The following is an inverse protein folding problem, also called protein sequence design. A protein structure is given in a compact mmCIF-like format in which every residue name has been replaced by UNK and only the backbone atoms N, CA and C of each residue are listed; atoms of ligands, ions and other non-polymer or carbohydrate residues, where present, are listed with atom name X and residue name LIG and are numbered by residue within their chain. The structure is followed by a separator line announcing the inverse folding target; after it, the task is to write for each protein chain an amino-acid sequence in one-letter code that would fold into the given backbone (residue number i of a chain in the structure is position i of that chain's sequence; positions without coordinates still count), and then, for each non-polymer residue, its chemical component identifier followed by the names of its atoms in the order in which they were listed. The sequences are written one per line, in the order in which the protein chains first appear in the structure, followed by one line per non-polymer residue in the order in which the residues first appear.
data_IF_353914424479
#
_entry.id   IF_353914424479
#
_cell.length_a   1.000
_cell.length_b   1.000
_cell.length_c   1.000
_cell.angle_alpha   90.00
_cell.angle_beta   90.00
_cell.angle_gamma   90.00
#
_symmetry.space_group_name_H-M   'P 1'
#
loop_
_entity.id
_entity.type
_entity.pdbx_description
1 polymer ?
#
# COMPACT_ATOMS: atom_id res chain seq x y z
N UNK A 1 -10.29 -1.69 27.92
CA UNK A 1 -9.87 -3.14 26.94
C UNK A 1 -9.70 -2.30 25.91
N UNK A 2 -8.49 -1.75 25.55
CA UNK A 2 -8.20 -1.63 24.19
C UNK A 2 -8.18 -2.04 23.32
N UNK A 3 -8.93 -1.92 22.22
CA UNK A 3 -9.60 -2.99 20.73
C UNK A 3 -8.06 -3.14 20.06
N UNK A 4 -7.17 -4.18 20.62
CA UNK A 4 -5.89 -4.58 19.73
C UNK A 4 -6.47 -4.86 18.58
N UNK A 5 -7.42 -5.08 17.80
CA UNK A 5 -8.13 -5.54 16.75
C UNK A 5 -7.65 -4.07 16.01
N UNK A 6 -8.36 -2.80 16.13
CA UNK A 6 -8.52 -2.02 15.97
C UNK A 6 -6.56 -1.14 15.31
N UNK A 7 -5.79 -1.80 16.09
CA UNK A 7 -4.51 -1.70 15.38
C UNK A 7 -4.21 -2.05 14.69
N UNK A 8 -5.14 -3.08 14.15
CA UNK A 8 -4.76 -4.31 12.79
C UNK A 8 -5.15 -3.82 12.00
N UNK A 9 -5.92 -2.55 11.76
CA UNK A 9 -7.01 -2.39 10.53
C UNK A 9 -6.21 -1.20 9.86
N UNK A 10 -5.92 -1.21 8.22
CA UNK A 10 -5.58 0.21 7.68
C UNK A 10 -7.15 0.11 7.07
N UNK A 11 -7.81 1.28 7.48
CA UNK A 11 -9.25 1.61 7.35
C UNK A 11 -9.03 2.46 5.46
N UNK A 12 -10.11 1.57 4.88
CA UNK A 12 -9.78 1.76 3.46
C UNK A 12 -10.74 2.85 2.62
N UNK A 13 -9.84 3.45 1.93
CA UNK A 13 -11.01 4.58 0.89
C UNK A 13 -10.50 4.02 -0.73
N UNK A 14 -10.64 3.78 -1.01
CA UNK A 14 -9.48 3.61 -2.61
C UNK A 14 -11.26 3.57 -3.87
N UNK A 15 -11.88 3.99 -3.57
CA UNK A 15 -12.99 4.44 -4.83
C UNK A 15 -12.68 5.22 -5.63
N UNK A 16 -12.42 5.14 -7.11
CA UNK A 16 -12.26 6.33 -8.07
C UNK A 16 -12.89 8.00 -7.66
N UNK A 17 -14.33 7.32 -7.21
CA UNK A 17 -15.36 8.79 -7.12
C UNK A 17 -15.50 9.26 -5.38
N UNK A 18 -14.47 8.75 -4.75
CA UNK A 18 -14.39 8.91 -3.69
C UNK A 18 -14.23 10.69 -3.18
N UNK A 19 -15.06 10.61 -2.53
CA UNK A 19 -15.12 12.81 -2.14
C UNK A 19 -14.35 13.00 -1.56
N UNK A 20 -14.00 14.21 -1.19
CA UNK A 20 -13.43 14.90 0.37
C UNK A 20 -14.58 14.77 1.76
N UNK A 21 -15.31 15.14 1.45
CA UNK A 21 -16.58 15.08 2.56
C UNK A 21 -15.99 13.19 3.25
N UNK A 22 -16.25 11.99 2.21
CA UNK A 22 -16.42 10.81 2.49
C UNK A 22 -14.68 10.35 3.21
N UNK A 23 -13.54 11.04 2.68
CA UNK A 23 -11.86 10.96 3.90
C UNK A 23 -11.93 11.67 4.64
N UNK A 24 -12.65 12.79 4.69
CA UNK A 24 -12.51 13.44 6.17
C UNK A 24 -13.33 12.42 7.39
N UNK A 25 -14.41 11.62 6.86
CA UNK A 25 -15.44 11.15 7.59
C UNK A 25 -14.09 9.79 7.73
N UNK A 26 -13.46 9.48 7.07
CA UNK A 26 -12.86 8.06 7.00
C UNK A 26 -11.42 8.30 7.86
N UNK A 27 -10.62 9.71 8.11
CA UNK A 27 -10.12 10.51 8.96
C UNK A 27 -10.49 10.38 10.48
N UNK A 28 -11.44 10.70 10.93
CA UNK A 28 -11.99 11.17 11.81
C UNK A 28 -12.84 9.21 12.43
N UNK A 29 -12.83 8.63 11.98
CA UNK A 29 -13.74 7.52 11.87
C UNK A 29 -11.88 6.32 12.86
N UNK A 30 -10.97 6.95 11.81
CA UNK A 30 -9.59 6.27 12.22
C UNK A 30 -9.32 6.33 13.22
N UNK A 31 -9.19 8.16 13.71
CA UNK A 31 -8.44 8.95 15.14
C UNK A 31 -9.85 8.29 15.93
N UNK A 32 -11.07 8.13 16.16
CA UNK A 32 -11.80 7.83 17.26
C UNK A 32 -11.75 6.58 17.31
N UNK A 33 -11.53 5.45 16.46
CA UNK A 33 -11.63 4.03 17.10
C UNK A 33 -9.79 3.62 16.99
N UNK A 34 -8.82 4.85 16.60
CA UNK A 34 -7.41 4.40 16.60
C UNK A 34 -7.28 3.06 15.70
N UNK A 35 -7.41 2.95 14.88
CA UNK A 35 -7.10 2.40 13.84
C UNK A 35 -5.42 2.36 13.24
N UNK A 36 -4.40 1.51 12.97
CA UNK A 36 -3.75 1.49 12.85
C UNK A 36 -3.15 2.67 11.75
N UNK A 37 -3.85 2.41 10.40
CA UNK A 37 -4.28 3.94 9.44
C UNK A 37 -5.59 4.04 8.60
N UNK A 38 -4.88 5.12 7.95
CA UNK A 38 -5.90 5.64 6.76
C UNK A 38 -5.45 5.02 6.05
N UNK A 39 -6.07 4.22 4.92
CA UNK A 39 -5.28 3.99 3.44
C UNK A 39 -6.34 4.65 2.11
N UNK A 40 -6.08 5.72 1.49
CA UNK A 40 -6.61 6.63 0.38
C UNK A 40 -5.54 6.62 -1.00
N UNK A 41 -6.35 7.19 -1.90
CA UNK A 41 -5.91 7.40 -3.45
C UNK A 41 -4.59 8.91 -2.56
N UNK A 42 -3.50 8.63 -3.73
CA UNK A 42 -2.40 9.62 -3.48
C UNK A 42 -3.11 10.83 -3.69
N UNK A 43 -3.92 11.65 -4.27
CA UNK A 43 -4.68 12.63 -4.42
C UNK A 43 -5.14 13.30 -3.11
N UNK A 44 -5.90 12.24 -1.92
CA UNK A 44 -6.25 12.18 -0.58
C UNK A 44 -5.10 12.39 0.49
N UNK A 45 -3.80 12.57 0.32
CA UNK A 45 -2.76 11.83 1.28
C UNK A 45 -2.40 13.16 2.13
N UNK A 46 -2.29 14.18 1.50
CA UNK A 46 -2.46 15.51 1.92
C UNK A 46 -3.22 16.15 2.55
N UNK A 47 -4.68 15.83 2.43
CA UNK A 47 -5.98 15.94 3.19
C UNK A 47 -5.97 15.13 4.35
N UNK A 48 -5.72 14.04 4.54
CA UNK A 48 -5.42 12.86 5.39
C UNK A 48 -4.83 13.39 6.78
N UNK A 49 -3.48 13.75 5.86
CA UNK A 49 -1.80 14.02 6.11
C UNK A 49 -2.65 14.98 7.48
N UNK A 50 -3.19 16.52 6.86
CA UNK A 50 -3.84 17.57 7.30
C UNK A 50 -4.36 17.40 9.06
N UNK A 51 -5.59 15.97 8.54
CA UNK A 51 -6.53 16.11 9.92
C UNK A 51 -5.98 15.08 11.01
N UNK A 52 -4.82 14.29 10.40
CA UNK A 52 -4.26 13.56 11.22
C UNK A 52 -2.93 13.57 11.84
N UNK A 53 -3.08 14.77 11.62
CA UNK A 53 -0.88 15.57 12.22
C UNK A 53 -0.74 15.64 13.52
N UNK A 54 -1.97 15.46 14.32
CA UNK A 54 -1.89 16.00 16.15
C UNK A 54 -2.49 14.29 16.69
N UNK A 55 -2.50 12.95 15.46
CA UNK A 55 -2.93 11.87 15.62
C UNK A 55 -1.88 11.44 16.16
N UNK A 56 -1.41 10.70 17.15
CA UNK A 56 -0.40 9.86 17.73
C UNK A 56 -1.13 8.53 17.22
N UNK A 57 0.19 7.61 16.82
CA UNK A 57 -0.57 6.59 16.18
C UNK A 57 -1.52 5.71 15.17
N UNK A 58 -1.97 7.08 14.28
CA UNK A 58 -2.58 6.97 13.09
C UNK A 58 -2.21 7.38 12.10
N UNK A 59 -1.36 5.96 11.41
CA UNK A 59 -0.28 6.76 10.62
C UNK A 59 -1.48 7.50 8.74
N UNK A 60 -0.79 7.82 8.01
CA UNK A 60 -1.03 7.89 6.81
C UNK A 60 -0.54 6.92 5.25
N UNK A 61 -1.17 6.20 4.82
CA UNK A 61 -1.17 5.45 3.83
C UNK A 61 -1.68 5.30 2.30
N UNK A 62 -0.85 5.18 1.45
CA UNK A 62 -1.15 5.40 0.23
C UNK A 62 -0.65 4.35 -0.56
N UNK A 63 -1.83 4.05 -1.91
CA UNK A 63 -0.82 3.03 -2.73
C UNK A 63 -0.47 3.85 -3.61
N UNK A 64 0.88 2.55 -4.37
CA UNK A 64 1.93 3.24 -5.54
C UNK A 64 1.33 2.48 -6.54
N UNK A 65 0.95 2.76 -7.69
CA UNK A 65 1.26 1.72 -9.30
C UNK A 65 -0.13 1.07 -9.04
N UNK A 66 -1.33 1.82 -8.41
CA UNK A 66 -2.69 0.72 -7.80
C UNK A 66 -3.60 0.94 -9.15
N UNK A 67 -4.16 0.15 -9.46
CA UNK A 67 -4.31 -1.31 -8.99
C UNK A 67 -3.80 -2.43 -10.02
N UNK A 68 -3.34 -1.99 -10.64
CA UNK A 68 -2.66 -2.93 -12.14
C UNK A 68 -0.96 -3.23 -11.89
N UNK A 69 -0.16 -2.56 -11.03
CA UNK A 69 0.92 -2.39 -10.82
C UNK A 69 1.86 -2.35 -11.87
N UNK A 70 1.48 -1.87 -13.47
CA UNK A 70 1.85 -2.35 -14.40
C UNK A 70 2.58 -0.97 -15.31
N UNK A 71 2.93 0.03 -14.49
CA UNK A 71 3.51 1.05 -14.62
C UNK A 71 5.13 1.29 -14.42
N UNK A 72 5.56 1.67 -14.98
CA UNK A 72 7.30 1.46 -14.50
C UNK A 72 7.92 2.40 -13.32
N UNK A 73 8.90 1.42 -13.37
CA UNK A 73 9.56 1.59 -11.89
C UNK A 73 10.07 3.16 -11.42
N UNK A 74 10.06 3.42 -12.47
CA UNK A 74 10.43 5.37 -12.43
C UNK A 74 9.54 6.03 -12.00
N UNK A 75 7.98 5.56 -12.60
CA UNK A 75 7.26 6.29 -12.10
C UNK A 75 6.46 5.55 -11.02
N UNK A 76 6.96 4.38 -10.47
CA UNK A 76 6.56 4.24 -9.13
C UNK A 76 7.02 5.14 -7.75
N UNK A 77 8.66 5.13 -7.95
CA UNK A 77 9.01 6.20 -7.36
C UNK A 77 8.80 7.71 -7.04
N UNK A 78 8.73 8.05 -8.30
CA UNK A 78 8.36 9.25 -8.17
C UNK A 78 7.21 9.14 -6.98
N UNK A 79 6.04 8.38 -7.67
CA UNK A 79 4.50 8.61 -7.06
C UNK A 79 4.98 8.32 -5.16
N UNK A 80 5.76 7.40 -5.47
CA UNK A 80 6.44 7.34 -3.67
C UNK A 80 7.11 8.21 -3.03
N UNK A 81 7.77 9.18 -4.05
CA UNK A 81 8.28 10.28 -3.11
C UNK A 81 7.34 11.51 -3.24
N UNK A 82 6.29 11.40 -4.20
CA UNK A 82 5.28 12.97 -4.05
C UNK A 82 4.53 12.22 -2.83
N UNK A 83 3.88 11.12 -2.57
CA UNK A 83 3.01 10.69 -1.77
C UNK A 83 4.16 11.56 -0.38
N UNK A 84 4.99 10.67 -0.06
CA UNK A 84 5.60 10.85 1.19
C UNK A 84 6.08 12.67 1.12
N UNK A 85 6.24 13.10 0.45
CA UNK A 85 5.99 14.71 0.49
C UNK A 85 5.03 15.32 0.46
N UNK A 86 3.76 15.32 0.66
CA UNK A 86 2.80 14.92 0.91
C UNK A 86 1.66 14.49 2.36
N UNK A 87 2.86 13.91 3.21
CA UNK A 87 2.05 13.29 4.31
C UNK A 87 1.94 12.18 4.56
N UNK A 88 2.74 10.98 3.46
CA UNK A 88 2.45 9.35 3.42
C UNK A 88 3.66 8.88 4.68
N UNK A 89 3.12 8.19 5.17
CA UNK A 89 3.60 7.24 5.76
C UNK A 89 3.74 6.14 6.11
N UNK A 90 3.55 5.47 5.09
CA UNK A 90 3.08 4.25 4.86
C UNK A 90 2.67 4.39 3.26
N UNK A 91 3.03 3.23 2.65
CA UNK A 91 2.94 3.12 0.53
C UNK A 91 3.04 1.70 0.52
N UNK A 92 1.85 1.20 0.31
CA UNK A 92 1.04 0.08 -0.71
C UNK A 92 1.53 0.16 -1.92
N UNK A 93 2.47 -0.89 -2.41
CA UNK A 93 2.97 -1.16 -4.01
C UNK A 93 2.05 -1.80 -4.38
N UNK A 94 1.58 -1.76 -5.68
CA UNK A 94 1.16 -3.38 -6.32
C UNK A 94 2.45 -3.59 -7.29
N UNK A 95 2.43 -5.02 -7.08
CA UNK A 95 3.90 -5.64 -7.79
C UNK A 95 3.55 -5.79 -9.13
N UNK A 96 4.45 -6.52 -10.15
CA UNK A 96 4.09 -5.87 -11.61
C UNK A 96 4.22 -7.55 -11.92
N UNK A 97 2.52 -8.01 -11.89
CA UNK A 97 2.29 -9.52 -11.96
C UNK A 97 2.51 -10.16 -13.17
N UNK A 98 2.44 -9.13 -14.37
CA UNK A 98 2.89 -9.64 -15.90
C UNK A 98 3.96 -9.98 -16.31
N UNK A 99 5.24 -9.19 -15.12
CA UNK A 99 6.26 -9.24 -15.17
C UNK A 99 6.92 -10.77 -14.56
N UNK A 100 6.18 -10.94 -13.20
CA UNK A 100 5.51 -11.98 -12.57
C UNK A 100 6.00 -13.21 -13.01
N UNK A 101 4.81 -13.03 -14.10
CA UNK A 101 4.22 -14.75 -14.79
C UNK A 101 5.07 -14.83 -15.70
N UNK A 102 5.24 -13.88 -16.29
CA UNK A 102 6.52 -14.06 -17.15
C UNK A 102 8.43 -14.39 -16.73
N UNK A 103 7.92 -14.63 -15.27
CA UNK A 103 9.39 -14.91 -14.85
C UNK A 103 10.33 -14.02 -15.05
N UNK A 104 10.40 -12.93 -15.01
CA UNK A 104 11.03 -11.85 -14.99
C UNK A 104 11.71 -11.22 -13.67
N UNK A 105 12.05 -11.96 -12.78
CA UNK A 105 12.28 -11.62 -11.89
C UNK A 105 13.29 -10.58 -11.09
N UNK A 106 14.41 -10.48 -12.00
CA UNK A 106 15.00 -9.33 -11.83
C UNK A 106 14.39 -8.09 -11.95
N UNK A 107 13.44 -8.04 -13.19
CA UNK A 107 12.50 -6.85 -13.63
C UNK A 107 11.86 -6.28 -12.30
N UNK A 108 11.35 -7.60 -11.24
CA UNK A 108 10.12 -7.83 -10.13
C UNK A 108 11.04 -7.27 -9.15
N UNK A 109 12.19 -7.57 -9.14
CA UNK A 109 12.81 -7.43 -7.76
C UNK A 109 13.16 -5.73 -7.92
N UNK A 110 13.71 -5.20 -8.90
CA UNK A 110 13.90 -4.30 -9.01
C UNK A 110 13.00 -3.25 -9.25
N UNK A 111 11.47 -3.28 -9.55
CA UNK A 111 10.81 -2.67 -9.35
C UNK A 111 10.39 -2.31 -7.93
N UNK A 112 10.31 -3.39 -7.18
CA UNK A 112 10.49 -3.18 -5.40
C UNK A 112 11.01 -2.35 -4.90
N UNK A 113 11.82 -2.74 -5.29
CA UNK A 113 13.48 -2.24 -4.39
C UNK A 113 13.26 -0.73 -5.01
N UNK A 114 12.54 -0.16 -6.34
CA UNK A 114 13.09 1.07 -6.51
C UNK A 114 11.46 2.04 -5.62
N UNK A 115 10.67 1.37 -5.06
CA UNK A 115 9.72 1.66 -4.43
C UNK A 115 10.36 2.04 -2.84
N UNK A 116 11.23 1.04 -2.16
CA UNK A 116 12.08 0.60 -0.86
C UNK A 116 12.64 1.65 -0.78
N UNK A 117 13.50 1.80 -2.01
CA UNK A 117 14.73 3.00 -2.09
C UNK A 117 14.34 4.38 -1.75
N UNK A 118 13.07 4.53 -2.23
CA UNK A 118 12.38 5.94 -2.61
C UNK A 118 11.57 6.18 -0.79
N UNK A 119 11.27 5.52 -0.25
CA UNK A 119 10.67 5.31 1.00
C UNK A 119 11.77 5.07 2.48
N UNK A 120 12.70 4.99 2.32
CA UNK A 120 13.47 4.37 2.96
C UNK A 120 13.68 5.54 4.02
N UNK A 121 13.49 5.09 5.05
CA UNK A 121 13.66 5.87 6.30
C UNK A 121 12.34 7.32 6.44
N UNK A 122 11.77 7.23 5.86
CA UNK A 122 10.58 8.10 5.49
C UNK A 122 9.48 7.33 5.91
N UNK A 123 8.98 6.18 5.12
CA UNK A 123 7.69 5.90 4.63
C UNK A 123 8.44 4.12 5.08
N UNK A 124 7.14 3.51 5.52
CA UNK A 124 6.92 2.17 5.64
C UNK A 124 5.97 1.02 4.13
N UNK A 125 7.15 0.37 3.86
CA UNK A 125 6.27 0.02 2.56
C UNK A 125 5.82 -1.59 2.02
N UNK A 126 4.61 -1.37 2.13
CA UNK A 126 3.95 -3.05 1.65
C UNK A 126 3.91 -3.18 0.29
N UNK A 127 4.08 -4.87 -0.12
CA UNK A 127 3.87 -4.93 -1.24
C UNK A 127 2.35 -5.66 -2.04
N UNK A 128 1.55 -5.48 -2.07
CA UNK A 128 0.44 -6.17 -2.70
C UNK A 128 1.04 -7.05 -4.06
N UNK A 129 0.81 -8.34 -4.29
CA UNK A 129 1.19 -9.57 -4.68
C UNK A 129 -0.32 -9.67 -5.47
N UNK A 130 -1.39 -9.36 -5.51
CA UNK A 130 -2.90 -9.63 -5.53
C UNK A 130 -2.80 -11.71 -5.59
N UNK A 131 -2.73 -12.19 -4.75
CA UNK A 131 -2.94 -13.73 -4.88
C UNK A 131 -3.85 -14.24 -5.61
N UNK A 132 -5.23 -13.49 -6.03
CA UNK A 132 -6.19 -14.05 -6.86
C UNK A 132 -5.64 -14.24 -8.14
N UNK A 133 -4.90 -13.91 -8.76
CA UNK A 133 -3.97 -14.00 -10.07
C UNK A 133 -2.71 -15.00 -10.72
N UNK A 134 -2.30 -15.61 -9.42
CA UNK A 134 -0.76 -16.07 -9.02
C UNK A 134 -1.21 -17.30 -8.73
N UNK A 135 -0.32 -18.59 -8.74
CA UNK A 135 -0.05 -20.05 -8.51
C UNK A 135 0.52 -19.97 -7.17
N UNK A 136 0.25 -20.74 -6.56
CA UNK A 136 1.12 -21.01 -5.04
C UNK A 136 2.74 -20.62 -5.35
N UNK A 137 3.55 -21.59 -6.38
CA UNK A 137 4.99 -20.91 -6.83
C UNK A 137 4.85 -19.69 -7.03
N UNK A 138 3.63 -18.99 -7.78
CA UNK A 138 4.45 -17.42 -7.90
C UNK A 138 4.25 -16.70 -6.86
N UNK A 139 3.31 -16.68 -5.93
CA UNK A 139 3.14 -16.25 -4.52
C UNK A 139 4.07 -16.21 -3.64
N UNK A 140 4.87 -17.77 -3.46
CA UNK A 140 6.32 -17.81 -3.01
C UNK A 140 7.46 -17.31 -3.05
N UNK A 141 7.03 -17.06 -5.04
CA UNK A 141 8.48 -15.83 -5.43
C UNK A 141 7.96 -14.95 -5.29
N UNK A 142 6.96 -13.79 -5.22
CA UNK A 142 6.89 -12.81 -4.78
C UNK A 142 6.86 -12.50 -3.32
N UNK A 143 6.93 -13.34 -2.65
CA UNK A 143 7.43 -13.04 -1.44
C UNK A 143 8.52 -12.96 -0.82
N UNK A 144 9.28 -13.90 -1.79
CA UNK A 144 10.45 -13.81 -1.48
C UNK A 144 11.66 -12.52 -2.28
N UNK A 145 11.08 -12.35 -3.74
CA UNK A 145 11.75 -11.15 -4.31
C UNK A 145 10.95 -9.89 -3.62
N UNK A 146 10.19 -9.55 -2.81
CA UNK A 146 9.78 -8.65 -1.74
C UNK A 146 10.59 -8.44 -0.44
N UNK A 147 11.00 -9.75 -0.15
CA UNK A 147 12.28 -9.94 0.86
C UNK A 147 13.25 -9.31 0.51
N UNK A 148 13.86 -9.54 -0.33
CA UNK A 148 15.03 -9.60 -1.12
C UNK A 148 15.08 -7.62 -1.44
N UNK A 149 13.98 -7.72 -1.98
CA UNK A 149 13.91 -6.01 -2.09
C UNK A 149 13.69 -4.87 -0.98
N UNK A 150 13.89 -5.15 0.38
CA UNK A 150 13.43 -5.23 1.59
C UNK A 150 12.10 -4.24 1.90
N UNK A 151 11.23 -4.91 1.11
CA UNK A 151 10.00 -4.25 1.79
C UNK A 151 9.70 -4.97 3.16
N UNK A 152 8.55 -4.46 3.74
CA UNK A 152 8.35 -4.32 5.33
C UNK A 152 7.53 -5.42 5.62
N UNK A 153 6.57 -5.24 4.55
CA UNK A 153 5.38 -6.00 4.82
C UNK A 153 4.89 -6.47 3.02
N UNK A 154 4.36 -8.07 2.74
CA UNK A 154 3.74 -8.48 2.01
C UNK A 154 2.14 -8.45 2.18
N UNK A 155 1.19 -8.40 1.60
CA UNK A 155 -0.41 -7.94 0.99
C UNK A 155 -0.95 -8.35 0.26
N UNK A 156 -2.03 -9.25 0.23
CA UNK A 156 -2.74 -10.27 -0.48
C UNK A 156 -3.22 -9.37 -1.36
N UNK A 157 -3.88 -8.48 -1.02
CA UNK A 157 -5.03 -8.08 -2.47
C UNK A 157 -4.73 -6.92 -2.69
N UNK A 158 -5.68 -6.14 -4.09
CA UNK A 158 -5.86 -4.49 -4.39
C UNK A 158 -7.43 -4.47 -3.83
N UNK A 159 -8.02 -5.40 -3.60
CA UNK A 159 -9.60 -5.35 -3.60
C UNK A 159 -10.41 -5.00 -4.67
N UNK A 160 -9.79 -4.50 -5.51
CA UNK A 160 -10.46 -4.58 -6.91
C UNK A 160 -10.09 -5.48 -7.85
N UNK A 161 -9.59 -6.92 -7.76
CA UNK A 161 -10.18 -8.08 -8.73
C UNK A 161 -10.96 -8.90 -7.79
N UNK A 162 -10.60 -9.85 -8.46
CA UNK A 162 -11.92 -11.50 -8.11
C UNK A 162 -11.72 -11.85 -7.02
N UNK A 163 -10.96 -11.80 -6.13
CA UNK A 163 -10.50 -12.70 -4.59
C UNK A 163 -9.82 -11.97 -3.82
N UNK A 164 -9.54 -12.08 -2.12
CA UNK A 164 -9.21 -11.45 -1.87
C UNK A 164 -8.27 -12.76 -0.54
N UNK A 165 -8.20 -11.77 0.59
CA UNK A 165 -7.64 -12.85 1.62
C UNK A 165 -8.00 -14.14 1.85
N UNK A 166 -7.47 -15.35 2.33
CA UNK A 166 -8.50 -16.61 2.59
C UNK A 166 -7.90 -16.82 4.29
N UNK A 167 -7.98 -18.01 4.40
CA UNK A 167 -8.13 -18.29 6.22
C UNK A 167 -6.50 -19.49 5.90
N UNK A 168 -6.53 -19.58 4.58
CA UNK A 168 -5.43 -20.98 4.44
C UNK A 168 -4.11 -20.32 3.57
#
# INVERSE_FOLDING_TARGET
MTNDLARMIDHTLLKANATEAEIVKLAEEAKEYKFASVCVNPTWVKKASEILKDVEGVEVCTVIGFPLGATTSEVKAFETKNAIENGATEVDMVINIGALKDKQYDLVEKDIKAVVDAAKGKALTKVIIETCLLTDEEKEMACKLSVNAGADFVKTSTGFSTGGATVE
#
